data_IF_196140121528
#
_entry.id   IF_196140121528
#
_cell.length_a   1.000
_cell.length_b   1.000
_cell.length_c   1.000
_cell.angle_alpha   90.00
_cell.angle_beta   90.00
_cell.angle_gamma   90.00
#
_symmetry.space_group_name_H-M   'P 1'
#
loop_
_entity.id
_entity.type
_entity.pdbx_description
1 polymer ?
#
# COMPACT_ATOMS: atom_id res chain seq x y z
N UNK A 1 30.95 -25.56 7.79
CA UNK A 1 30.98 -24.56 7.47
C UNK A 1 29.96 -24.76 5.80
N UNK A 2 28.96 -24.50 5.70
CA UNK A 2 28.50 -24.44 4.22
C UNK A 2 29.05 -23.77 3.05
N UNK A 3 29.17 -25.32 2.37
CA UNK A 3 29.66 -24.20 1.20
C UNK A 3 29.33 -23.37 0.23
N UNK A 4 29.59 -22.84 -0.76
CA UNK A 4 29.21 -21.30 -1.34
C UNK A 4 28.56 -22.04 -2.39
N UNK A 5 27.13 -21.73 -2.14
CA UNK A 5 26.14 -22.18 -3.27
C UNK A 5 26.56 -21.48 -4.98
N UNK A 6 25.92 -20.29 -4.36
CA UNK A 6 26.39 -19.14 -6.13
C UNK A 6 26.46 -17.76 -5.31
N UNK A 7 27.31 -17.11 -6.33
CA UNK A 7 28.12 -16.25 -6.22
C UNK A 7 28.37 -15.21 -7.42
N UNK A 8 27.27 -14.07 -7.86
CA UNK A 8 27.12 -13.57 -8.90
C UNK A 8 27.66 -12.05 -8.92
N UNK A 9 29.58 -12.10 -8.80
CA UNK A 9 30.03 -10.75 -8.70
C UNK A 9 29.56 -9.50 -8.95
N UNK A 10 28.81 -9.63 -10.74
CA UNK A 10 28.55 -8.80 -11.97
C UNK A 10 29.24 -7.44 -12.39
N UNK A 11 30.48 -8.24 -12.06
CA UNK A 11 31.28 -7.58 -12.61
C UNK A 11 31.81 -8.15 -14.21
N UNK A 12 31.51 -7.08 -15.24
CA UNK A 12 31.60 -7.14 -16.49
C UNK A 12 30.63 -8.19 -17.05
N UNK A 13 29.74 -9.33 -16.19
CA UNK A 13 29.07 -10.27 -16.85
C UNK A 13 28.18 -11.08 -15.48
N UNK A 14 27.28 -11.50 -15.73
CA UNK A 14 26.05 -12.51 -14.82
C UNK A 14 26.69 -13.93 -14.64
N UNK A 15 28.06 -14.14 -15.16
CA UNK A 15 28.67 -15.70 -14.26
C UNK A 15 28.57 -15.95 -13.01
N UNK A 16 28.29 -17.10 -12.75
CA UNK A 16 28.25 -18.13 -11.44
C UNK A 16 30.30 -18.11 -10.95
N UNK A 17 30.48 -17.48 -9.85
CA UNK A 17 31.69 -17.81 -9.39
C UNK A 17 32.06 -18.76 -8.63
N UNK A 18 30.77 -19.55 -7.53
CA UNK A 18 31.14 -20.46 -6.58
C UNK A 18 31.10 -22.18 -7.78
N UNK A 19 31.58 -23.53 -6.74
CA UNK A 19 31.86 -24.26 -7.12
C UNK A 19 30.74 -24.88 -8.03
N UNK A 20 29.60 -25.11 -7.70
CA UNK A 20 28.61 -25.49 -8.29
C UNK A 20 28.36 -24.84 -9.53
N UNK A 21 27.88 -25.41 -11.22
CA UNK A 21 28.00 -24.88 -12.16
C UNK A 21 26.37 -24.51 -12.65
N UNK A 22 26.15 -23.40 -11.93
CA UNK A 22 24.77 -22.50 -12.35
C UNK A 22 24.75 -21.91 -13.46
N UNK A 23 24.84 -22.43 -14.58
CA UNK A 23 24.35 -21.58 -15.94
C UNK A 23 22.81 -20.20 -15.52
N UNK A 24 23.36 -18.93 -15.94
CA UNK A 24 23.19 -17.94 -15.65
C UNK A 24 22.83 -17.08 -16.81
N UNK A 25 21.63 -16.54 -17.27
CA UNK A 25 21.25 -15.89 -18.27
C UNK A 25 20.44 -14.41 -18.04
N UNK A 26 21.47 -13.23 -18.49
CA UNK A 26 21.08 -11.44 -17.41
C UNK A 26 19.93 -11.56 -19.31
N UNK A 27 19.02 -10.68 -18.85
CA UNK A 27 17.92 -10.04 -19.42
C UNK A 27 17.90 -8.22 -19.31
N UNK A 28 18.59 -7.54 -20.14
CA UNK A 28 18.28 -6.06 -19.82
C UNK A 28 19.00 -5.57 -19.15
N UNK A 29 20.20 -5.87 -18.80
CA UNK A 29 21.32 -5.75 -17.80
C UNK A 29 22.58 -4.62 -18.13
N UNK A 30 23.03 -3.68 -17.65
CA UNK A 30 23.88 -3.04 -17.95
C UNK A 30 25.19 -3.15 -17.14
N UNK A 31 26.09 -3.64 -17.53
CA UNK A 31 27.47 -3.83 -16.39
C UNK A 31 28.44 -2.65 -16.52
N UNK A 32 28.98 -2.51 -15.86
CA UNK A 32 30.18 -1.79 -15.79
C UNK A 32 30.38 -0.80 -14.62
N UNK A 33 28.97 -0.85 -13.89
CA UNK A 33 28.77 0.35 -12.61
C UNK A 33 30.11 -0.35 -11.70
N UNK A 34 29.98 0.88 -10.84
CA UNK A 34 30.78 1.15 -9.48
C UNK A 34 30.34 0.48 -8.48
N UNK A 35 30.65 -0.45 -8.17
CA UNK A 35 30.35 -1.69 -7.01
C UNK A 35 30.61 -0.64 -5.22
N UNK A 36 30.45 -0.98 -4.15
CA UNK A 36 30.36 -0.09 -3.06
C UNK A 36 31.49 0.06 -2.71
N UNK A 37 32.80 -0.42 -3.25
CA UNK A 37 34.10 0.12 -3.06
C UNK A 37 34.10 1.19 -3.61
N UNK A 38 33.32 1.70 -5.09
CA UNK A 38 33.46 2.87 -5.46
C UNK A 38 34.35 2.56 -7.08
N UNK A 39 35.12 0.95 -7.15
CA UNK A 39 35.53 0.87 -8.07
C UNK A 39 34.69 0.49 -9.37
N UNK A 40 34.71 1.08 -10.80
CA UNK A 40 34.20 1.03 -11.82
C UNK A 40 33.79 -0.84 -12.44
N UNK A 41 32.97 -1.21 -13.26
CA UNK A 41 33.01 -2.55 -13.27
C UNK A 41 33.16 -3.68 -12.42
N UNK A 42 32.47 -3.26 -11.47
CA UNK A 42 32.34 -4.29 -10.31
C UNK A 42 30.85 -4.56 -9.68
N UNK A 43 29.50 -3.89 -10.84
CA UNK A 43 28.47 -3.78 -10.37
C UNK A 43 27.28 -3.55 -11.93
N UNK A 44 26.38 -4.33 -11.53
CA UNK A 44 25.28 -4.09 -12.91
C UNK A 44 24.38 -3.16 -12.11
N UNK A 45 23.20 -2.86 -13.09
CA UNK A 45 22.46 -1.69 -12.54
C UNK A 45 21.09 -2.31 -13.80
N UNK A 46 19.94 -2.27 -13.12
CA UNK A 46 19.09 -3.73 -12.96
C UNK A 46 17.86 -1.95 -13.57
N UNK A 47 16.50 -2.10 -14.34
CA UNK A 47 15.94 -0.99 -14.70
C UNK A 47 14.64 -1.05 -14.38
N UNK A 48 14.51 -2.43 -13.23
CA UNK A 48 13.31 -1.72 -12.45
C UNK A 48 11.94 -2.68 -13.22
N UNK A 49 11.81 -3.23 -14.26
CA UNK A 49 11.17 -3.39 -15.43
C UNK A 49 11.11 -4.97 -16.17
N UNK A 50 12.30 -5.11 -16.52
CA UNK A 50 12.75 -6.44 -17.16
C UNK A 50 14.17 -6.69 -17.30
N UNK A 51 14.75 -6.15 -16.56
CA UNK A 51 16.46 -6.46 -16.17
C UNK A 51 15.89 -7.74 -14.92
N UNK A 52 16.51 -9.09 -15.39
CA UNK A 52 16.78 -10.26 -14.45
C UNK A 52 17.83 -11.16 -14.28
N UNK A 53 18.25 -11.35 -13.79
CA UNK A 53 19.65 -12.61 -14.06
C UNK A 53 18.93 -14.10 -13.85
N UNK A 54 18.73 -14.63 -14.83
CA UNK A 54 17.31 -16.06 -14.22
C UNK A 54 18.83 -17.28 -14.45
N UNK A 55 18.69 -18.11 -13.22
CA UNK A 55 19.55 -19.13 -13.10
C UNK A 55 19.05 -20.27 -13.43
N UNK A 56 19.74 -21.29 -14.11
CA UNK A 56 19.01 -22.37 -14.51
C UNK A 56 18.92 -23.57 -13.04
N UNK A 57 17.79 -24.18 -13.49
CA UNK A 57 17.77 -25.04 -12.27
C UNK A 57 18.86 -26.36 -12.01
N UNK A 58 19.10 -26.18 -10.30
CA UNK A 58 20.24 -27.50 -10.34
C UNK A 58 19.95 -28.25 -8.93
N UNK A 59 20.54 -29.00 -8.50
CA UNK A 59 20.40 -29.69 -7.07
C UNK A 59 21.17 -29.11 -6.41
N UNK A 60 21.96 -27.68 -6.57
CA UNK A 60 22.63 -27.03 -5.61
C UNK A 60 22.12 -26.25 -5.42
N UNK A 61 20.89 -25.68 -5.80
CA UNK A 61 19.30 -24.99 -5.16
C UNK A 61 18.52 -25.41 -4.52
N UNK A 62 18.61 -26.98 -4.43
CA UNK A 62 18.08 -27.32 -3.57
C UNK A 62 17.82 -27.07 -1.88
N UNK A 63 17.74 -26.06 -1.72
CA UNK A 63 18.11 -25.84 -0.02
C UNK A 63 17.90 -26.84 0.57
N UNK A 64 16.74 -27.40 0.71
CA UNK A 64 16.42 -28.23 1.78
C UNK A 64 15.64 -27.66 3.14
N UNK A 65 16.22 -28.23 4.04
CA UNK A 65 15.28 -27.82 5.46
C UNK A 65 16.63 -27.18 6.52
N UNK A 66 17.98 -26.95 5.83
CA UNK A 66 19.25 -26.79 6.24
C UNK A 66 19.10 -25.16 6.24
N UNK A 67 19.78 -24.57 7.54
CA UNK A 67 19.85 -23.08 7.63
C UNK A 67 21.07 -22.83 6.39
N UNK A 68 20.61 -21.88 5.46
CA UNK A 68 21.29 -21.04 4.57
C UNK A 68 21.67 -19.46 5.00
N UNK A 69 22.53 -18.86 4.07
CA UNK A 69 22.53 -17.68 4.32
C UNK A 69 22.46 -16.70 2.71
N UNK A 70 21.72 -15.27 2.89
CA UNK A 70 21.96 -14.57 1.58
C UNK A 70 22.99 -13.47 1.74
N UNK A 71 23.57 -13.37 1.11
CA UNK A 71 24.39 -11.85 0.88
C UNK A 71 24.58 -10.96 -0.26
N UNK A 72 24.16 -9.92 -0.38
CA UNK A 72 23.93 -9.30 -1.69
C UNK A 72 24.12 -7.33 -1.31
N UNK A 73 24.90 -6.64 -1.97
CA UNK A 73 24.47 -5.34 -2.05
C UNK A 73 24.20 -4.50 -3.24
N UNK A 74 23.34 -3.84 -2.56
CA UNK A 74 22.10 -3.48 -3.32
C UNK A 74 22.18 -2.11 -3.15
N UNK A 75 22.02 -1.26 -4.50
CA UNK A 75 21.90 0.26 -3.89
C UNK A 75 20.55 0.81 -4.78
N UNK A 76 19.69 0.99 -4.30
CA UNK A 76 18.37 1.93 -4.61
C UNK A 76 18.10 3.32 -4.84
N UNK A 77 18.00 3.72 -5.32
CA UNK A 77 17.93 5.61 -5.63
C UNK A 77 16.92 6.13 -4.76
N UNK A 78 17.62 7.44 -4.19
CA UNK A 78 16.89 7.63 -2.85
C UNK A 78 15.25 8.27 -3.24
N UNK A 79 15.06 9.05 -4.30
CA UNK A 79 14.28 9.25 -4.97
C UNK A 79 13.03 9.10 -5.16
N UNK A 80 12.38 7.72 -4.54
CA UNK A 80 11.24 7.15 -4.88
C UNK A 80 10.18 7.28 -5.85
N UNK A 81 11.03 7.00 -7.04
CA UNK A 81 10.49 6.91 -8.33
C UNK A 81 9.67 5.80 -8.99
N UNK A 82 9.84 5.12 -8.44
CA UNK A 82 9.16 3.22 -8.64
C UNK A 82 9.11 2.61 -7.48
N UNK A 83 8.40 1.54 -7.50
CA UNK A 83 8.87 0.45 -6.40
C UNK A 83 10.23 -0.09 -6.59
N UNK A 84 11.23 -0.47 -5.90
CA UNK A 84 12.10 -1.66 -5.58
C UNK A 84 12.59 -2.76 -6.44
N UNK A 85 11.50 -3.15 -6.27
CA UNK A 85 11.45 -4.99 -6.47
C UNK A 85 12.12 -5.94 -5.57
N UNK A 86 12.42 -7.24 -6.50
CA UNK A 86 13.28 -8.58 -6.21
C UNK A 86 14.65 -8.44 -6.09
N UNK A 87 15.23 -8.84 -5.13
CA UNK A 87 17.30 -9.47 -4.93
C UNK A 87 17.08 -10.45 -5.55
N UNK A 88 16.28 -11.50 -4.81
CA UNK A 88 15.98 -13.19 -5.18
C UNK A 88 14.43 -13.81 -5.09
N UNK A 89 14.49 -14.62 -5.86
CA UNK A 89 13.31 -15.09 -5.96
C UNK A 89 13.67 -16.22 -6.35
N UNK A 90 13.20 -17.70 -5.61
CA UNK A 90 13.37 -19.53 -6.08
C UNK A 90 11.85 -19.46 -5.39
N UNK A 91 10.90 -19.28 -6.02
CA UNK A 91 9.40 -19.14 -5.44
C UNK A 91 8.49 -19.79 -6.90
N UNK A 92 7.66 -20.66 -6.84
CA UNK A 92 6.54 -20.89 -7.63
C UNK A 92 5.06 -20.12 -7.49
N UNK A 93 4.71 -19.28 -8.06
CA UNK A 93 3.43 -18.89 -7.77
C UNK A 93 2.53 -19.90 -8.19
N UNK A 94 2.12 -20.71 -8.53
CA UNK A 94 1.24 -21.62 -8.98
C UNK A 94 1.05 -21.77 -7.99
N UNK A 95 2.13 -23.21 -7.40
CA UNK A 95 2.26 -23.76 -6.25
C UNK A 95 2.10 -23.16 -5.47
N UNK A 96 2.21 -21.54 -5.16
CA UNK A 96 2.38 -21.01 -3.55
C UNK A 96 3.95 -21.76 -2.93
N UNK A 97 4.89 -21.89 -3.44
CA UNK A 97 5.88 -22.65 -2.74
C UNK A 97 6.89 -22.01 -3.37
N UNK A 98 8.58 -22.01 -2.03
CA UNK A 98 9.94 -21.34 -2.21
C UNK A 98 9.91 -19.80 -1.23
N UNK A 99 10.59 -19.04 -2.04
CA UNK A 99 10.94 -18.15 -1.11
C UNK A 99 11.00 -16.70 -2.07
N UNK A 100 11.29 -16.05 -1.40
CA UNK A 100 11.69 -14.35 -1.73
C UNK A 100 12.54 -13.48 -0.66
N UNK A 101 13.28 -12.85 -1.26
CA UNK A 101 13.89 -11.73 -0.83
C UNK A 101 13.72 -10.08 -1.63
N UNK A 102 13.45 -9.58 -0.87
CA UNK A 102 12.64 -8.47 -2.21
C UNK A 102 12.16 -6.94 -1.39
N UNK A 103 12.77 -5.73 -1.58
CA UNK A 103 12.20 -4.27 -1.16
C UNK A 103 10.88 -4.16 -1.23
N UNK A 104 9.67 -4.22 -0.17
CA UNK A 104 8.93 -4.02 -0.72
C UNK A 104 8.41 -2.65 -0.64
N UNK A 105 6.97 -2.25 -1.55
CA UNK A 105 6.60 -1.23 -1.53
C UNK A 105 5.21 -1.24 -1.78
N UNK A 106 4.50 -1.17 -0.64
CA UNK A 106 3.10 -1.22 -0.76
C UNK A 106 2.28 -0.13 -1.18
N UNK A 107 2.11 0.34 -2.16
CA UNK A 107 1.63 1.51 -2.80
C UNK A 107 -0.16 1.43 -3.23
N UNK A 108 -0.87 2.44 -3.31
CA UNK A 108 -2.21 2.02 -3.65
C UNK A 108 -3.29 1.67 -2.53
N UNK A 109 -2.72 1.85 -1.45
CA UNK A 109 -4.15 1.50 -0.24
C UNK A 109 -4.74 2.48 -0.36
N UNK A 110 -6.24 2.74 -0.10
CA UNK A 110 -7.26 3.82 0.04
C UNK A 110 -6.71 5.21 0.92
N UNK A 111 -6.80 4.80 1.48
CA UNK A 111 -6.42 6.02 3.17
C UNK A 111 -4.85 5.51 3.22
N UNK A 112 -4.27 4.71 3.56
CA UNK A 112 -3.16 4.37 3.24
C UNK A 112 -1.97 4.57 2.12
N UNK A 113 -1.83 5.41 1.44
CA UNK A 113 -1.67 5.50 -0.06
C UNK A 113 0.20 5.07 -0.38
N UNK A 114 0.84 4.82 0.62
CA UNK A 114 2.31 4.15 1.06
C UNK A 114 1.94 3.47 2.18
N UNK A 115 1.27 2.30 2.45
CA UNK A 115 1.71 1.63 3.39
C UNK A 115 2.69 0.95 4.04
N UNK A 116 3.54 0.84 3.10
CA UNK A 116 5.02 -0.01 3.39
C UNK A 116 6.01 0.97 2.32
N UNK A 117 6.58 1.21 3.12
CA UNK A 117 8.00 2.17 1.76
C UNK A 117 9.07 1.31 2.24
N UNK A 118 9.62 0.83 1.04
CA UNK A 118 11.10 0.22 0.70
C UNK A 118 11.99 -0.41 1.93
N UNK A 119 10.53 -1.71 2.48
CA UNK A 119 11.23 -2.47 3.69
C UNK A 119 11.81 -3.71 3.04
N UNK A 120 13.07 -4.08 3.84
CA UNK A 120 13.52 -5.14 3.28
C UNK A 120 12.72 -6.74 3.79
N UNK A 121 12.52 -7.15 2.89
CA UNK A 121 11.68 -8.26 3.71
C UNK A 121 11.72 -9.76 2.84
N UNK A 122 11.71 -10.95 3.69
CA UNK A 122 12.04 -12.04 3.20
C UNK A 122 11.05 -13.20 3.87
N UNK A 123 10.59 -13.74 3.27
CA UNK A 123 9.09 -14.73 3.26
C UNK A 123 9.80 -16.18 2.78
N UNK A 124 9.18 -17.23 3.14
CA UNK A 124 8.73 -18.39 2.72
C UNK A 124 7.58 -18.77 2.79
N UNK A 125 6.78 -19.20 1.88
CA UNK A 125 5.38 -20.18 1.29
C UNK A 125 5.79 -21.50 0.88
N UNK A 126 5.08 -22.16 2.36
CA UNK A 126 4.75 -23.92 1.69
C UNK A 126 3.75 -24.07 1.40
N UNK A 127 2.87 -23.31 0.78
CA UNK A 127 1.46 -23.54 0.63
C UNK A 127 0.88 -24.04 1.52
N UNK A 128 1.13 -24.06 2.62
CA UNK A 128 0.41 -24.66 3.84
C UNK A 128 -1.30 -23.99 4.20
N UNK A 129 -2.52 -24.61 4.86
CA UNK A 129 -3.45 -24.03 4.81
C UNK A 129 -3.84 -23.29 6.21
N UNK A 130 -3.16 -22.67 6.84
CA UNK A 130 -3.02 -21.97 7.95
C UNK A 130 -3.85 -20.84 8.00
N UNK A 131 -4.57 -20.32 7.91
CA UNK A 131 -5.18 -19.30 7.86
C UNK A 131 -5.30 -18.38 9.10
N UNK A 132 -4.85 -18.89 10.24
CA UNK A 132 -5.37 -18.33 11.61
C UNK A 132 -4.71 -16.79 11.39
N UNK A 133 -5.18 -15.87 11.95
CA UNK A 133 -5.54 -14.97 12.13
C UNK A 133 -5.43 -14.58 13.34
N UNK A 134 -4.27 -13.67 14.20
CA UNK A 134 -4.25 -13.44 15.55
C UNK A 134 -5.13 -12.04 15.24
N UNK A 135 -5.88 -11.92 16.50
CA UNK A 135 -6.46 -11.05 17.11
C UNK A 135 -5.30 -9.87 17.87
N UNK A 136 -5.09 -8.79 17.26
CA UNK A 136 -4.08 -7.74 17.48
C UNK A 136 -4.91 -6.92 17.90
N UNK A 137 -6.10 -6.99 18.81
CA UNK A 137 -6.63 -5.87 19.10
C UNK A 137 -7.44 -4.93 18.86
N UNK A 138 -8.19 -4.03 19.45
CA UNK A 138 -8.81 -2.60 19.21
C UNK A 138 -8.23 -1.42 19.44
N UNK A 139 -7.18 -0.68 18.80
CA UNK A 139 -6.77 0.97 19.33
C UNK A 139 -8.07 1.95 19.62
N UNK A 140 -8.07 2.14 21.13
CA UNK A 140 -9.22 3.24 22.07
C UNK A 140 -10.78 2.18 21.49
N UNK A 141 -11.62 3.59 21.24
CA UNK A 141 -12.85 2.83 20.85
C UNK A 141 -13.07 3.03 19.34
N UNK A 142 -11.68 2.56 18.41
CA UNK A 142 -11.98 2.63 17.04
C UNK A 142 -13.10 1.60 16.51
N UNK A 143 -13.87 2.15 15.22
CA UNK A 143 -15.02 1.40 15.20
C UNK A 143 -14.61 1.08 13.21
N UNK A 144 -13.56 1.82 13.01
CA UNK A 144 -12.55 2.18 11.99
C UNK A 144 -10.99 1.91 12.11
N UNK A 145 -10.22 1.04 11.87
CA UNK A 145 -8.73 0.82 11.65
C UNK A 145 -9.00 1.80 9.92
N UNK A 146 -8.68 3.44 9.96
CA UNK A 146 -8.58 3.79 8.64
C UNK A 146 -7.42 3.34 7.95
N UNK A 147 -6.17 3.57 8.82
CA UNK A 147 -4.83 3.24 7.97
C UNK A 147 -4.34 2.69 8.60
N UNK A 148 -3.40 1.38 7.78
CA UNK A 148 -2.42 0.89 8.51
C UNK A 148 -1.35 1.53 7.69
N UNK A 149 -0.01 1.46 8.54
CA UNK A 149 1.31 1.97 7.88
C UNK A 149 2.77 1.15 8.64
N UNK A 150 3.47 1.54 7.97
CA UNK A 150 4.72 0.94 8.56
C UNK A 150 6.23 1.92 8.40
N UNK A 151 5.61 2.38 9.54
CA UNK A 151 7.28 3.30 9.53
C UNK A 151 8.37 3.71 10.46
N UNK A 152 9.48 3.74 9.91
CA UNK A 152 10.75 3.34 11.13
C UNK A 152 10.63 1.95 11.41
N UNK A 153 9.77 1.50 10.78
CA UNK A 153 10.07 -0.48 11.47
C UNK A 153 9.39 -0.35 12.79
N UNK A 154 7.99 0.69 12.71
CA UNK A 154 6.87 0.38 13.42
C UNK A 154 5.87 0.28 13.06
N UNK A 155 4.78 -0.40 13.20
CA UNK A 155 3.14 -0.46 12.56
C UNK A 155 2.37 0.46 13.63
N UNK A 156 1.96 1.53 12.64
CA UNK A 156 1.03 2.49 13.03
C UNK A 156 -0.32 2.21 12.99
N UNK A 157 -1.55 2.66 12.98
CA UNK A 157 -3.07 2.65 12.82
C UNK A 157 -3.92 4.23 13.06
N UNK A 158 -4.02 4.03 11.85
CA UNK A 158 -5.41 5.96 12.20
C UNK A 158 -6.68 5.71 12.40
N UNK A 159 -7.34 5.77 13.20
CA UNK A 159 -8.71 5.71 13.56
C UNK A 159 -9.96 5.86 13.53
N UNK A 160 -10.99 5.91 13.52
CA UNK A 160 -12.18 6.31 13.44
C UNK A 160 -12.90 6.40 14.69
N UNK A 161 -13.52 7.65 15.18
CA UNK A 161 -14.05 6.88 16.82
C UNK A 161 -16.02 8.01 16.35
N UNK A 162 -16.64 7.40 17.02
CA UNK A 162 -18.01 8.10 16.20
C UNK A 162 -19.18 8.65 17.72
N UNK A 163 -18.60 8.37 19.19
CA UNK A 163 -19.40 8.77 20.46
C UNK A 163 -19.22 10.67 19.97
N UNK A 164 -19.86 11.37 20.58
CA UNK A 164 -20.27 12.92 20.76
C UNK A 164 -18.84 13.32 21.24
N UNK A 165 -18.24 12.76 22.08
CA UNK A 165 -17.11 12.98 22.82
C UNK A 165 -15.89 12.40 22.34
N UNK A 166 -16.28 11.80 21.25
CA UNK A 166 -14.81 10.59 20.67
C UNK A 166 -14.23 11.04 19.89
N UNK A 167 -12.88 10.68 19.48
CA UNK A 167 -12.14 11.62 18.36
C UNK A 167 -11.77 10.11 17.93
N UNK A 168 -10.93 10.48 16.50
CA UNK A 168 -9.99 9.12 15.98
C UNK A 168 -8.87 10.06 16.90
N UNK A 169 -7.81 8.92 16.32
CA UNK A 169 -6.65 8.80 16.95
C UNK A 169 -5.59 8.01 16.04
N UNK A 170 -4.23 8.88 16.35
CA UNK A 170 -2.98 7.78 15.69
C UNK A 170 -2.60 6.86 16.70
N UNK A 171 -2.26 6.14 16.61
CA UNK A 171 -1.96 4.52 17.65
C UNK A 171 -0.28 3.77 17.34
N UNK A 172 0.14 3.75 17.64
CA UNK A 172 1.41 3.04 17.41
C UNK A 172 1.37 1.81 18.02
N UNK A 173 1.73 0.07 17.20
CA UNK A 173 1.53 -0.78 17.80
C UNK A 173 2.72 -1.20 19.05
N UNK A 174 2.24 -2.07 20.14
CA UNK A 174 2.99 -2.03 21.02
C UNK A 174 3.21 -4.02 21.14
N UNK A 175 2.66 -4.49 20.51
CA UNK A 175 3.07 -6.08 20.61
C UNK A 175 1.45 -6.43 20.67
N UNK A 176 1.25 -7.77 20.27
CA UNK A 176 -0.11 -8.42 21.25
C UNK A 176 -1.93 -8.04 21.19
N UNK A 177 -2.25 -7.54 21.79
CA UNK A 177 -3.29 -6.37 21.82
C UNK A 177 -2.84 -5.09 22.06
N UNK A 178 -1.79 -4.29 22.49
CA UNK A 178 -1.35 -3.08 23.05
C UNK A 178 -1.39 -2.65 21.93
N UNK A 179 -1.57 -0.91 22.51
CA UNK A 179 -2.06 0.37 21.89
C UNK A 179 -1.15 0.91 21.98
N UNK A 180 -0.11 1.91 22.10
CA UNK A 180 -0.23 3.51 22.33
C UNK A 180 -0.36 4.73 21.48
N UNK A 181 -1.22 5.33 22.15
CA UNK A 181 -1.97 6.77 21.77
C UNK A 181 -1.24 7.85 21.70
N UNK A 182 -0.92 8.16 20.43
CA UNK A 182 -0.09 8.84 20.03
C UNK A 182 -1.20 10.66 19.89
N UNK A 183 -2.32 10.51 20.25
CA UNK A 183 -3.60 11.70 19.84
C UNK A 183 -3.84 12.08 18.49
N UNK A 184 -4.68 13.12 18.62
CA UNK A 184 -5.06 14.02 17.56
C UNK A 184 -5.05 15.38 18.56
N UNK A 185 -4.25 16.56 17.55
CA UNK A 185 -4.26 17.81 17.78
C UNK A 185 -5.80 18.45 17.50
N UNK A 186 -6.51 17.73 16.26
CA UNK A 186 -7.83 18.71 16.02
C UNK A 186 -8.63 18.23 16.74
N UNK A 187 -8.33 16.88 17.21
CA UNK A 187 -10.12 16.37 17.83
C UNK A 187 -11.18 16.18 17.04
N UNK A 188 -10.97 15.95 15.47
CA UNK A 188 -11.74 15.26 14.38
C UNK A 188 -11.96 14.33 14.81
N UNK A 189 -13.21 13.19 13.63
CA UNK A 189 -13.30 12.22 14.19
C UNK A 189 -12.44 11.26 13.61
N UNK A 190 -11.59 11.33 12.67
CA UNK A 190 -10.47 10.83 12.29
C UNK A 190 -9.23 10.97 11.56
N UNK A 191 -8.30 10.39 12.31
CA UNK A 191 -7.01 10.73 11.78
C UNK A 191 -6.32 8.93 10.63
N UNK A 192 -6.27 9.66 9.63
CA UNK A 192 -5.45 8.78 7.89
C UNK A 192 -4.32 9.17 7.44
N UNK A 193 -4.09 8.51 6.67
CA UNK A 193 -2.62 8.91 5.76
C UNK A 193 -2.16 8.61 6.69
N UNK A 194 -0.85 8.00 6.31
CA UNK A 194 0.75 7.82 7.08
C UNK A 194 1.85 7.76 6.49
N UNK A 195 2.80 8.59 6.54
CA UNK A 195 4.20 8.14 5.15
C UNK A 195 5.21 9.40 6.24
N UNK A 196 6.45 8.50 5.76
CA UNK A 196 7.25 8.96 6.18
C UNK A 196 7.95 9.96 4.60
N UNK A 197 8.29 10.90 5.15
CA UNK A 197 9.12 12.22 4.10
C UNK A 197 10.01 12.93 5.07
N UNK A 198 11.31 13.19 4.55
CA UNK A 198 12.55 13.72 4.55
C UNK A 198 12.82 13.43 6.20
N UNK A 199 12.76 12.20 6.51
CA UNK A 199 13.30 11.48 7.96
C UNK A 199 12.28 11.60 8.83
N UNK A 200 10.75 12.46 8.95
CA UNK A 200 9.92 12.93 9.68
C UNK A 200 8.54 11.83 9.50
N UNK A 201 7.63 11.69 10.32
CA UNK A 201 6.02 11.56 9.83
C UNK A 201 5.05 11.91 9.72
N UNK A 202 4.37 11.77 8.34
CA UNK A 202 3.32 12.66 8.05
C UNK A 202 1.68 12.24 7.96
N UNK A 203 0.89 12.92 9.08
CA UNK A 203 -0.56 12.12 8.81
C UNK A 203 -1.58 13.28 8.42
N UNK A 204 -2.69 12.83 7.94
CA UNK A 204 -3.60 13.40 7.90
C UNK A 204 -5.17 13.51 8.91
N UNK A 205 -5.49 14.60 9.07
CA UNK A 205 -7.15 14.41 9.59
C UNK A 205 -7.98 14.69 8.78
N UNK A 206 -9.27 14.01 9.29
CA UNK A 206 -10.60 14.70 8.63
C UNK A 206 -11.72 14.11 9.07
N UNK A 207 -12.82 14.83 8.48
CA UNK A 207 -14.32 14.61 9.04
C UNK A 207 -14.93 13.46 8.37
N UNK A 208 -14.57 11.84 8.48
CA UNK A 208 -15.60 10.56 8.05
C UNK A 208 -17.36 10.75 7.80
N UNK A 209 -17.67 10.81 6.91
CA UNK A 209 -19.40 10.63 7.13
C UNK A 209 -19.16 8.92 6.95
N UNK A 210 -20.68 8.82 7.95
CA UNK A 210 -20.71 7.48 7.97
C UNK A 210 -21.81 6.76 7.25
N UNK A 211 -22.62 7.64 6.77
CA UNK A 211 -23.90 7.41 5.78
C UNK A 211 -23.39 6.27 4.67
N UNK A 212 -22.38 6.32 4.06
CA UNK A 212 -21.98 5.51 2.91
C UNK A 212 -21.76 4.21 3.49
N UNK A 213 -21.56 4.24 4.83
CA UNK A 213 -21.50 2.42 5.70
C UNK A 213 -22.24 2.08 5.95
N UNK A 214 -23.61 3.08 6.31
CA UNK A 214 -25.14 2.71 6.77
C UNK A 214 -25.00 2.58 8.54
N UNK A 215 -23.38 3.25 9.14
CA UNK A 215 -23.98 3.34 10.72
C UNK A 215 -24.37 4.46 11.09
N UNK A 216 -25.29 5.40 10.78
CA UNK A 216 -26.07 6.14 11.75
C UNK A 216 -25.34 7.81 10.95
N UNK A 217 -25.74 8.43 11.92
CA UNK A 217 -25.13 10.11 12.03
C UNK A 217 -23.94 10.03 12.54
N UNK A 218 -23.18 11.35 12.75
CA UNK A 218 -21.84 11.75 13.03
C UNK A 218 -22.09 12.11 14.08
N UNK A 219 -21.75 12.11 15.36
CA UNK A 219 -21.91 12.92 16.34
C UNK A 219 -21.02 13.86 16.55
N UNK A 220 -19.38 13.60 16.58
CA UNK A 220 -18.70 14.43 16.63
C UNK A 220 -18.17 14.56 15.10
N UNK A 221 -18.97 16.83 14.86
CA UNK A 221 -18.74 17.26 13.73
C UNK A 221 -17.45 17.90 13.41
N UNK A 222 -16.46 17.83 13.98
CA UNK A 222 -15.10 18.31 14.59
C UNK A 222 -14.85 18.33 13.03
N UNK A 223 -14.63 19.51 12.19
CA UNK A 223 -13.55 19.51 11.06
C UNK A 223 -12.67 19.42 11.11
N UNK A 224 -11.80 18.28 9.73
CA UNK A 224 -10.69 17.82 9.67
C UNK A 224 -9.89 18.34 8.56
N UNK A 225 -9.11 17.81 8.05
CA UNK A 225 -8.34 18.34 6.74
C UNK A 225 -7.01 19.23 6.60
N UNK A 226 -6.61 18.77 7.58
CA UNK A 226 -4.49 19.07 8.00
C UNK A 226 -4.09 18.43 7.98
N UNK A 227 -2.97 18.38 7.67
CA UNK A 227 -1.90 17.53 7.84
C UNK A 227 -1.03 18.13 8.80
N UNK A 228 -0.28 17.01 9.36
CA UNK A 228 0.97 17.40 10.34
C UNK A 228 1.64 16.23 10.34
N UNK A 229 3.13 16.94 10.86
CA UNK A 229 3.59 16.38 10.91
C UNK A 229 4.58 15.71 12.06
N UNK A 230 4.87 14.73 12.57
CA UNK A 230 5.42 14.36 13.82
C UNK A 230 6.48 14.11 13.81
N UNK A 231 7.02 14.54 15.05
CA UNK A 231 8.72 14.47 15.58
C UNK A 231 8.85 13.65 16.29
N UNK A 232 10.35 12.78 16.27
CA UNK A 232 10.74 12.09 17.40
C UNK A 232 10.72 11.92 18.41
N UNK A 233 10.06 13.28 18.84
CA UNK A 233 9.94 13.83 20.65
C UNK A 233 8.66 13.61 21.05
N UNK A 234 7.57 12.88 19.30
CA UNK A 234 6.33 13.46 19.87
C UNK A 234 5.41 14.91 19.60
N UNK A 235 5.90 15.92 19.22
CA UNK A 235 5.17 17.24 18.72
C UNK A 235 4.46 16.78 17.75
N UNK A 236 3.63 17.62 17.55
CA UNK A 236 2.80 17.44 16.57
C UNK A 236 2.94 18.75 15.67
N UNK A 237 3.44 18.76 15.00
CA UNK A 237 3.63 20.12 13.89
C UNK A 237 2.63 20.33 12.51
N UNK A 238 1.45 21.17 12.25
CA UNK A 238 0.72 21.51 11.89
C UNK A 238 1.60 22.23 10.38
N UNK A 239 1.26 20.92 9.00
CA UNK A 239 1.76 21.45 7.70
C UNK A 239 0.70 21.78 7.16
N UNK A 240 -0.05 22.64 7.42
CA UNK A 240 -1.03 23.38 6.76
C UNK A 240 -2.44 22.69 6.22
N UNK A 241 -3.09 23.23 5.25
CA UNK A 241 -4.80 22.73 5.49
C UNK A 241 -4.92 22.35 3.77
N UNK A 242 -4.75 21.42 3.45
CA UNK A 242 -5.09 21.47 1.44
C UNK A 242 -6.19 21.46 1.45
N UNK A 243 -5.94 22.63 0.38
CA UNK A 243 -7.66 22.82 -0.62
C UNK A 243 -8.55 23.50 0.63
N UNK A 244 -8.06 24.28 1.85
CA UNK A 244 -8.77 25.24 2.42
C UNK A 244 -9.11 26.69 1.44
N UNK A 245 -8.20 27.09 0.87
CA UNK A 245 -8.81 28.43 -0.11
C UNK A 245 -9.55 28.26 -0.85
N UNK A 246 -10.11 27.05 -1.63
CA UNK A 246 -10.49 27.01 -2.34
C UNK A 246 -11.76 26.07 -2.01
N UNK A 247 -11.68 25.81 -0.38
CA UNK A 247 -13.12 24.76 -0.24
C UNK A 247 -14.19 25.65 0.09
N UNK A 248 -15.03 24.86 0.22
CA UNK A 248 -16.49 26.16 0.68
C UNK A 248 -16.15 25.47 2.62
N UNK A 249 -17.02 27.01 3.12
CA UNK A 249 -16.84 26.88 4.10
C UNK A 249 -17.43 25.81 4.92
N UNK A 250 -17.13 25.18 6.48
CA UNK A 250 -17.70 24.31 7.14
C UNK A 250 -19.12 24.09 7.12
N UNK A 251 -19.29 25.07 8.01
CA UNK A 251 -20.90 25.68 8.40
C UNK A 251 -22.13 25.51 7.13
N UNK A 252 -21.74 25.77 5.85
CA UNK A 252 -22.06 25.16 4.72
C UNK A 252 -23.07 24.09 4.52
N UNK A 253 -24.22 24.22 4.52
CA UNK A 253 -25.24 23.13 4.47
C UNK A 253 -24.89 22.33 2.62
N UNK A 254 -24.24 21.38 2.58
CA UNK A 254 -24.07 20.92 1.06
C UNK A 254 -24.77 19.91 0.64
N UNK A 255 -25.72 19.38 1.41
CA UNK A 255 -26.42 17.72 1.36
C UNK A 255 -25.42 16.81 1.89
N UNK A 256 -25.81 15.38 1.40
CA UNK A 256 -25.31 14.55 1.77
C UNK A 256 -24.23 13.72 1.12
N UNK A 257 -23.85 13.74 -0.01
CA UNK A 257 -22.96 13.77 -0.64
C UNK A 257 -22.25 15.07 -1.61
N UNK A 258 -21.12 15.08 -1.28
CA UNK A 258 -19.91 15.58 -2.43
C UNK A 258 -20.04 16.99 -1.68
N UNK A 259 -19.32 17.33 -0.66
CA UNK A 259 -19.46 18.57 0.12
C UNK A 259 -18.58 19.85 -0.09
N UNK A 260 -17.67 19.72 -1.03
CA UNK A 260 -17.29 20.70 -1.37
C UNK A 260 -16.11 21.19 -0.56
N UNK A 261 -15.92 20.59 0.72
CA UNK A 261 -14.97 20.96 1.75
C UNK A 261 -13.80 20.46 1.82
N UNK A 262 -12.43 20.76 2.55
CA UNK A 262 -11.09 20.74 2.86
C UNK A 262 -11.44 20.14 3.44
N UNK A 263 -12.55 19.40 4.52
CA UNK A 263 -12.22 18.90 5.58
C UNK A 263 -11.87 17.45 6.03
N UNK A 264 -11.37 16.69 4.92
CA UNK A 264 -11.04 15.32 4.86
C UNK A 264 -9.51 15.27 4.14
N UNK A 265 -8.68 15.30 4.57
CA UNK A 265 -7.37 15.02 3.90
C UNK A 265 -7.04 13.45 4.10
N UNK A 266 -6.48 12.79 3.35
CA UNK A 266 -6.73 11.08 2.75
C UNK A 266 -5.17 11.45 2.10
N UNK A 267 -4.89 9.98 2.04
CA UNK A 267 -4.09 9.26 0.84
C UNK A 267 -2.85 10.27 0.67
N UNK A 268 -2.17 10.17 1.95
CA UNK A 268 -0.82 10.86 1.85
C UNK A 268 0.14 9.69 1.08
N UNK A 269 0.94 10.72 -0.05
CA UNK A 269 1.99 9.73 -1.26
C UNK A 269 3.17 10.52 -1.00
N UNK A 270 4.43 10.15 -1.23
CA UNK A 270 5.59 10.42 -1.42
C UNK A 270 6.00 9.87 -2.87
N UNK A 271 6.62 10.90 -3.85
CA UNK A 271 6.97 10.56 -5.05
C UNK A 271 7.95 11.12 -5.83
N UNK A 272 8.86 11.10 -6.05
CA UNK A 272 9.91 11.64 -6.92
C UNK A 272 10.44 12.71 -5.85
N UNK A 273 10.72 12.57 -4.85
CA UNK A 273 10.80 13.43 -3.55
C UNK A 273 10.12 14.96 -3.21
N UNK A 274 8.87 14.19 -3.66
CA UNK A 274 7.64 15.59 -3.13
C UNK A 274 6.47 14.47 -2.15
N UNK A 275 5.62 15.15 -1.23
CA UNK A 275 4.65 14.81 -0.61
C UNK A 275 3.40 15.09 -1.29
N UNK A 276 2.54 14.35 -1.60
CA UNK A 276 0.90 14.47 -2.41
C UNK A 276 0.00 14.55 -0.89
N UNK A 277 -1.01 14.87 -1.28
CA UNK A 277 -2.25 14.62 -0.75
C UNK A 277 -3.47 14.76 -1.42
N UNK A 278 -4.37 13.66 -1.18
CA UNK A 278 -5.94 14.09 -1.45
C UNK A 278 -6.89 14.79 -0.45
N UNK A 279 -7.78 15.71 -1.03
CA UNK A 279 -8.54 16.13 -0.15
C UNK A 279 -10.15 15.68 -0.15
N UNK A 280 -10.72 14.66 0.15
CA UNK A 280 -11.93 14.03 -0.30
C UNK A 280 -12.92 14.54 -0.82
N UNK A 281 -12.89 15.60 0.15
CA UNK A 281 -14.63 16.27 -0.64
C UNK A 281 -14.43 16.97 -1.74
N UNK A 282 -13.53 17.54 -2.23
CA UNK A 282 -12.96 18.41 -3.34
C UNK A 282 -12.37 18.01 -4.58
N UNK A 283 -12.04 18.69 -5.63
CA UNK A 283 -11.61 18.04 -6.40
C UNK A 283 -10.00 18.32 -6.51
N UNK A 284 -8.85 18.07 -7.29
CA UNK A 284 -7.89 17.56 -6.94
C UNK A 284 -6.97 16.81 -6.31
N UNK A 285 -5.50 17.42 -5.98
CA UNK A 285 -4.61 16.55 -5.69
C UNK A 285 -3.68 17.79 -5.26
N UNK A 286 -3.21 17.54 -3.85
CA UNK A 286 -1.91 18.92 -3.19
C UNK A 286 -1.10 18.19 -3.21
N UNK A 287 0.33 19.14 -3.52
CA UNK A 287 1.54 18.98 -3.20
C UNK A 287 1.78 19.98 -2.29
N UNK A 288 2.80 19.33 -1.40
CA UNK A 288 3.99 20.13 -0.27
C UNK A 288 4.34 20.47 -0.63
N UNK A 289 4.59 21.72 -0.54
CA UNK A 289 5.79 23.21 -0.92
C UNK A 289 6.72 23.52 0.45
N UNK A 290 6.11 23.04 1.57
CA UNK A 290 6.86 23.47 2.48
C UNK A 290 6.31 24.35 3.96
N UNK A 291 6.46 24.03 4.96
CA UNK A 291 5.70 24.91 5.99
C UNK A 291 4.46 24.70 6.24
N UNK A 292 3.28 25.56 5.51
CA UNK A 292 2.12 25.27 5.99
C UNK A 292 1.20 25.16 4.55
N UNK A 293 2.21 25.55 2.96
CA UNK A 293 2.02 25.56 1.96
C UNK A 293 1.36 24.73 0.71
N UNK A 294 0.55 24.51 0.21
CA UNK A 294 0.09 23.58 -0.50
C UNK A 294 -0.34 23.71 -2.12
N UNK A 295 0.14 23.45 -2.76
CA UNK A 295 -0.41 23.45 -4.39
C UNK A 295 -0.91 22.87 -4.99
N UNK A 296 -2.38 22.87 -5.28
CA UNK A 296 -3.10 22.12 -6.54
C UNK A 296 -2.46 21.82 -7.64
N UNK A 297 -2.12 20.86 -8.30
CA UNK A 297 -1.49 19.80 -8.96
C UNK A 297 -2.52 18.44 -9.69
N UNK A 298 -3.49 18.64 -9.53
CA UNK A 298 -4.37 17.39 -9.50
C UNK A 298 -5.25 17.98 -10.65
N UNK A 299 -6.30 16.48 -11.04
CA UNK A 299 -7.11 16.77 -12.12
C UNK A 299 -7.95 17.75 -11.86
N UNK A 300 -8.96 18.10 -12.45
CA UNK A 300 -10.34 18.83 -11.86
C UNK A 300 -11.35 17.67 -11.80
N UNK A 301 -11.26 16.75 -11.18
CA UNK A 301 -12.14 15.62 -10.61
C UNK A 301 -11.60 15.30 -9.09
N UNK A 302 -12.85 14.96 -8.52
CA UNK A 302 -12.68 14.36 -7.26
C UNK A 302 -11.48 12.84 -7.09
N UNK A 303 -10.52 13.36 -6.30
CA UNK A 303 -9.45 11.69 -6.30
C UNK A 303 -10.00 11.06 -5.12
N UNK A 304 -9.92 9.99 -5.24
CA UNK A 304 -9.81 8.84 -3.95
C UNK A 304 -8.86 8.57 -3.36
N UNK A 305 -7.96 8.06 -4.07
CA UNK A 305 -6.46 7.78 -3.46
C UNK A 305 -5.40 7.74 -4.86
N UNK A 306 -4.11 7.42 -4.09
CA UNK A 306 -2.91 7.60 -4.78
C UNK A 306 -2.13 6.48 -5.37
N UNK A 307 -1.43 6.39 -6.42
CA UNK A 307 -0.77 4.79 -6.65
C UNK A 307 0.65 5.37 -7.49
N UNK A 308 1.85 5.00 -7.38
CA UNK A 308 2.91 4.94 -8.14
C UNK A 308 2.73 3.48 -9.09
N UNK A 309 3.47 3.59 -10.29
CA UNK A 309 3.60 2.48 -10.97
C UNK A 309 4.66 3.22 -12.30
N UNK A 310 5.25 2.33 -12.36
CA UNK A 310 6.79 2.01 -13.58
C UNK A 310 6.99 3.63 -13.69
N UNK A 311 7.65 4.50 -12.45
CA UNK A 311 8.20 5.42 -12.29
C UNK A 311 7.02 6.95 -12.45
N UNK A 312 5.75 6.71 -12.47
CA UNK A 312 4.75 7.77 -12.53
C UNK A 312 3.62 7.43 -11.02
N UNK A 313 3.42 8.69 -10.92
CA UNK A 313 1.88 9.21 -10.37
C UNK A 313 0.74 8.71 -10.25
N UNK A 314 0.00 8.21 -9.88
CA UNK A 314 -1.61 7.95 -10.44
C UNK A 314 -2.75 8.14 -10.09
N UNK A 315 -3.55 8.88 -9.89
CA UNK A 315 -4.64 9.27 -9.23
C UNK A 315 -6.04 8.32 -9.67
N UNK A 316 -6.37 8.17 -8.89
CA UNK A 316 -7.29 7.40 -8.53
C UNK A 316 -9.22 7.76 -8.18
N UNK A 317 -9.90 8.37 -9.69
CA UNK A 317 -10.69 9.41 -9.39
C UNK A 317 -11.94 8.68 -8.85
N UNK A 318 -12.70 9.19 -8.72
CA UNK A 318 -14.12 9.18 -8.54
C UNK A 318 -14.84 9.55 -9.25
N UNK A 319 -16.39 8.72 -10.00
CA UNK A 319 -16.90 8.38 -11.70
C UNK A 319 -16.00 6.54 -12.12
N UNK A 320 -14.96 6.91 -11.42
CA UNK A 320 -14.00 5.65 -12.04
C UNK A 320 -12.65 6.20 -12.67
N UNK A 321 -12.62 6.81 -13.59
CA UNK A 321 -11.60 6.93 -14.08
C UNK A 321 -9.84 7.71 -13.70
N UNK A 322 -8.99 6.85 -14.23
CA UNK A 322 -7.71 7.07 -13.70
C UNK A 322 -6.26 7.78 -14.33
N UNK A 323 -5.82 8.60 -13.75
CA UNK A 323 -5.27 9.55 -14.48
C UNK A 323 -3.27 9.62 -13.97
N UNK A 324 -2.31 9.37 -15.06
CA UNK A 324 -1.53 9.60 -15.12
C UNK A 324 -1.15 11.03 -14.98
N UNK A 325 0.01 11.37 -13.66
CA UNK A 325 0.59 12.66 -13.58
C UNK A 325 1.68 12.72 -14.75
N UNK A 326 1.65 13.91 -15.69
CA UNK A 326 2.51 14.00 -16.31
C UNK A 326 3.49 15.13 -16.21
N UNK A 327 3.49 15.81 -14.96
CA UNK A 327 3.99 17.44 -14.31
C UNK A 327 3.08 18.47 -14.45
N UNK A 328 3.54 18.94 -13.86
CA UNK A 328 2.83 20.77 -13.60
C UNK A 328 1.63 20.34 -13.44
N UNK A 329 0.55 20.77 -14.06
CA UNK A 329 -1.28 20.47 -13.97
C UNK A 329 -1.64 19.54 -14.80
N UNK A 330 -0.69 18.36 -15.70
CA UNK A 330 -1.19 18.23 -16.35
C UNK A 330 -1.41 16.39 -16.48
N UNK A 331 -2.53 15.69 -16.75
CA UNK A 331 -2.63 14.20 -16.57
C UNK A 331 -3.36 13.83 -17.43
N UNK A 332 -2.79 12.49 -17.97
CA UNK A 332 -3.05 11.33 -18.82
C UNK A 332 -4.23 10.79 -18.65
N UNK A 333 -5.61 11.25 -19.09
CA UNK A 333 -6.43 9.91 -18.72
C UNK A 333 -6.14 8.82 -19.11
N UNK A 334 -6.21 7.25 -18.35
CA UNK A 334 -5.85 6.08 -18.15
C UNK A 334 -6.57 5.13 -18.38
N UNK A 335 -8.15 6.02 -18.42
CA UNK A 335 -9.13 4.78 -18.84
C UNK A 335 -10.08 4.76 -17.31
N UNK A 336 -11.37 4.08 -17.76
CA UNK A 336 -11.84 3.96 -16.92
C UNK A 336 -12.36 1.92 -16.89
N UNK A 337 -12.05 1.32 -15.74
CA UNK A 337 -12.31 -0.20 -15.59
C UNK A 337 -13.72 -0.19 -15.93
N UNK A 338 -14.25 -1.02 -16.59
CA UNK A 338 -15.43 -1.81 -16.95
C UNK A 338 -16.36 -1.68 -16.04
N UNK A 339 -17.23 -1.02 -15.86
CA UNK A 339 -18.58 -1.26 -15.06
C UNK A 339 -17.93 0.00 -13.80
N UNK A 340 -16.95 0.46 -12.98
CA UNK A 340 -16.37 1.05 -12.71
C UNK A 340 -17.09 2.36 -12.27
N UNK A 341 -17.27 2.62 -11.18
CA UNK A 341 -17.80 4.34 -10.50
C UNK A 341 -16.89 4.59 -9.54
N UNK A 342 -16.14 4.15 -8.85
CA UNK A 342 -15.10 4.12 -7.78
C UNK A 342 -13.88 3.30 -7.51
N UNK A 343 -12.31 3.80 -7.93
CA UNK A 343 -11.67 2.76 -7.56
C UNK A 343 -10.83 3.63 -6.30
N UNK A 344 -10.71 2.79 -5.72
CA UNK A 344 -9.84 2.87 -4.11
C UNK A 344 -9.03 2.24 -3.66
N UNK A 345 -8.58 1.32 -4.08
CA UNK A 345 -7.32 0.02 -3.85
C UNK A 345 -6.70 -0.17 -5.48
N UNK A 346 -5.27 -0.25 -5.14
CA UNK A 346 -4.38 -0.53 -6.30
C UNK A 346 -3.49 -1.23 -5.32
N UNK A 347 -2.66 -1.61 -6.78
CA UNK A 347 -1.36 -2.53 -6.02
C UNK A 347 -0.56 -3.21 -7.35
N UNK A 348 1.16 -2.85 -7.06
CA UNK A 348 2.05 -3.88 -7.80
C UNK A 348 2.08 -5.01 -7.53
N UNK A 349 2.01 -5.63 -8.35
CA UNK A 349 2.57 -7.45 -7.89
C UNK A 349 3.08 -7.92 -9.25
N UNK A 350 4.10 -8.45 -9.44
CA UNK A 350 5.23 -8.59 -9.97
C UNK A 350 5.49 -7.53 -11.34
N UNK A 351 5.24 -6.51 -11.24
CA UNK A 351 5.58 -5.51 -12.23
C UNK A 351 4.01 -5.55 -13.13
N UNK A 352 3.04 -5.55 -12.53
CA UNK A 352 2.11 -5.45 -13.11
C UNK A 352 0.86 -4.35 -12.02
N UNK A 353 0.50 -3.88 -12.73
CA UNK A 353 -0.70 -2.84 -11.52
C UNK A 353 -2.28 -3.60 -11.89
N UNK A 354 -2.32 -3.57 -10.46
CA UNK A 354 -3.92 -3.88 -10.29
C UNK A 354 -4.41 -3.13 -9.53
N UNK A 355 -5.74 -2.80 -9.52
CA UNK A 355 -7.36 -2.05 -9.57
C UNK A 355 -8.40 -2.46 -9.20
N UNK A 356 -8.76 -2.48 -8.07
CA UNK A 356 -9.78 -2.47 -6.95
C UNK A 356 -11.65 -1.68 -7.60
N UNK A 357 -12.61 -2.04 -7.84
CA UNK A 357 -13.80 -1.99 -7.69
C UNK A 357 -15.54 -1.67 -7.23
N UNK A 358 -15.45 -0.09 -7.45
CA UNK A 358 -17.04 -0.07 -7.09
C UNK A 358 -18.02 -0.06 -7.89
N UNK A 359 -19.35 -0.72 -8.50
CA UNK A 359 -19.91 -1.51 -7.35
C UNK A 359 -19.81 -3.13 -7.58
N UNK A 360 -19.03 -3.10 -8.54
CA UNK A 360 -18.66 -4.41 -9.12
C UNK A 360 -17.69 -5.48 -8.05
N UNK A 361 -17.41 -5.01 -7.28
CA UNK A 361 -16.14 -5.40 -6.10
C UNK A 361 -15.34 -6.44 -7.48
N UNK A 362 -14.90 -6.33 -8.31
CA UNK A 362 -13.87 -6.51 -9.72
C UNK A 362 -12.38 -5.79 -9.32
N UNK A 363 -11.40 -6.97 -9.88
CA UNK A 363 -10.31 -6.63 -10.20
C UNK A 363 -9.86 -6.34 -11.59
N UNK A 364 -9.52 -5.60 -12.05
CA UNK A 364 -8.72 -5.19 -13.56
C UNK A 364 -6.92 -4.92 -13.34
N UNK A 365 -6.81 -5.63 -14.84
CA UNK A 365 -5.20 -5.56 -14.39
C UNK A 365 -4.77 -4.03 -15.95
N UNK A 366 -4.01 -3.79 -15.59
CA UNK A 366 -3.90 -2.19 -16.06
C UNK A 366 -2.85 -2.75 -17.60
N UNK A 367 -3.87 -2.30 -18.79
CA UNK A 367 -2.85 -2.93 -20.25
C UNK A 367 -2.29 -1.99 -20.57
N UNK A 368 -2.05 -0.76 -20.46
CA UNK A 368 -1.56 0.22 -21.16
C UNK A 368 -2.52 0.94 -21.95
N UNK A 369 -2.21 2.66 -21.95
CA UNK A 369 -2.52 3.69 -22.58
C UNK A 369 -4.19 3.87 -21.64
N UNK A 370 -5.67 3.23 -22.57
CA UNK A 370 -6.32 3.82 -22.21
C UNK A 370 -7.47 2.29 -21.56
N UNK A 371 -6.58 0.81 -21.32
CA UNK A 371 -7.18 -0.38 -21.25
C UNK A 371 -6.98 -0.94 -20.23
N UNK A 372 -7.82 -1.51 -20.09
CA UNK A 372 -8.42 -2.49 -18.37
C UNK A 372 -8.63 -3.73 -19.12
N UNK A 373 -7.52 -5.32 -18.19
CA UNK A 373 -8.28 -6.00 -18.40
C UNK A 373 -8.93 -6.56 -16.73
N UNK A 374 -10.09 -6.85 -17.02
CA UNK A 374 -10.53 -7.65 -15.77
C UNK A 374 -10.75 -8.89 -16.01
N UNK A 375 -10.22 -9.48 -14.44
CA UNK A 375 -9.93 -10.66 -13.86
C UNK A 375 -11.36 -11.06 -13.07
N UNK A 376 -12.11 -11.07 -12.94
CA UNK A 376 -13.56 -10.73 -12.48
C UNK A 376 -14.24 -10.70 -11.15
N UNK A 377 -14.88 -10.93 -10.71
CA UNK A 377 -15.49 -10.72 -9.45
C UNK A 377 -14.74 -11.00 -7.68
N UNK A 378 -14.55 -10.61 -6.87
CA UNK A 378 -13.94 -11.60 -5.52
C UNK A 378 -15.55 -11.75 -4.99
N UNK A 379 -15.58 -12.93 -5.21
CA UNK A 379 -16.91 -13.48 -4.44
C UNK A 379 -18.48 -12.64 -4.85
N UNK A 380 -18.98 -12.65 -2.97
CA UNK A 380 -20.20 -11.73 -3.55
C UNK A 380 -19.77 -9.89 -3.11
N UNK A 381 -18.71 -9.65 -3.47
CA UNK A 381 -18.45 -8.23 -2.52
C UNK A 381 -18.54 -7.38 -3.67
N UNK A 382 -18.34 -6.20 -3.36
CA UNK A 382 -18.93 -5.00 -4.19
C UNK A 382 -17.95 -3.88 -3.86
N UNK A 383 -17.06 -3.87 -2.74
CA UNK A 383 -16.01 -2.73 -3.33
C UNK A 383 -14.91 -3.56 -2.50
N UNK A 384 -14.04 -3.20 -3.41
CA UNK A 384 -12.13 -3.37 -3.11
C UNK A 384 -11.66 -2.51 -2.99
N UNK A 385 -10.86 -1.81 -1.34
CA UNK A 385 -10.13 -0.92 -1.08
C UNK A 385 -8.91 -1.15 -0.55
N UNK A 386 -8.68 -2.12 -0.04
CA UNK A 386 -7.69 -2.58 0.68
C UNK A 386 -6.94 -3.73 -0.07
N UNK A 387 -5.77 -3.52 -1.04
CA UNK A 387 -5.12 -4.33 -1.63
C UNK A 387 -3.47 -4.24 -1.39
N UNK A 388 -2.97 -5.45 -1.16
CA UNK A 388 -1.47 -5.17 -1.05
C UNK A 388 -0.52 -6.38 -1.20
N UNK A 389 0.66 -6.54 -1.59
CA UNK A 389 1.65 -7.45 -1.88
C UNK A 389 2.09 -8.29 -0.68
N UNK A 390 2.09 -9.35 -0.40
CA UNK A 390 2.70 -10.05 0.56
C UNK A 390 2.95 -11.54 0.17
N UNK A 391 4.29 -12.14 0.39
CA UNK A 391 4.77 -13.20 -0.14
C UNK A 391 4.59 -13.65 -1.65
N UNK A 392 5.00 -12.46 -2.25
CA UNK A 392 4.61 -12.60 -4.25
C UNK A 392 2.91 -12.58 -4.67
N UNK A 393 2.38 -12.72 -3.46
CA UNK A 393 0.77 -12.61 -3.73
C UNK A 393 0.03 -11.44 -3.60
N UNK A 394 -1.28 -10.94 -4.29
CA UNK A 394 -1.77 -10.00 -4.19
C UNK A 394 -2.93 -10.26 -3.10
N UNK A 395 -2.78 -9.99 -2.07
CA UNK A 395 -4.30 -10.00 -0.93
C UNK A 395 -5.15 -8.84 -1.02
N UNK A 396 -6.31 -8.76 -0.64
CA UNK A 396 -7.40 -7.74 -0.79
C UNK A 396 -8.36 -8.27 0.33
N UNK A 397 -8.80 -6.30 0.69
CA UNK A 397 -9.94 -6.59 1.51
C UNK A 397 -11.41 -5.90 1.11
N UNK A 398 -12.62 -6.62 1.19
CA UNK A 398 -13.68 -6.33 0.44
C UNK A 398 -14.68 -5.88 1.28
N UNK A 399 -15.70 -5.32 0.92
CA UNK A 399 -16.97 -4.83 1.44
C UNK A 399 -18.35 -5.73 0.79
N UNK A 400 -19.34 -6.08 1.52
CA UNK A 400 -20.18 -6.00 2.51
C UNK A 400 -19.24 -7.40 3.34
N UNK A 401 -18.45 -7.92 3.34
CA UNK A 401 -18.68 -8.86 4.21
C UNK A 401 -17.04 -8.47 4.97
N UNK A 402 -16.01 -7.99 4.84
CA UNK A 402 -14.74 -7.89 5.33
C UNK A 402 -13.82 -8.66 5.37
N UNK A 403 -13.99 -9.93 4.21
CA UNK A 403 -13.32 -10.67 3.87
C UNK A 403 -12.26 -10.55 3.06
N UNK A 404 -10.69 -11.25 3.79
CA UNK A 404 -9.81 -11.07 3.41
C UNK A 404 -9.47 -12.16 2.19
N UNK A 405 -9.15 -11.81 0.60
CA UNK A 405 -8.64 -12.56 -0.14
C UNK A 405 -7.93 -12.65 -0.41
N UNK A 406 -7.44 -13.82 -1.36
CA UNK A 406 -5.75 -13.76 -2.25
C UNK A 406 -6.05 -14.25 -3.64
N UNK A 407 -5.46 -13.49 -4.35
CA UNK A 407 -5.40 -13.62 -6.21
C UNK A 407 -4.67 -14.69 -6.11
N UNK A 408 -5.13 -15.74 -6.37
CA UNK A 408 -4.48 -17.39 -7.10
C UNK A 408 -4.06 -17.17 -8.69
N UNK A 409 -3.00 -18.22 -9.37
CA UNK A 409 -2.40 -18.26 -10.66
C UNK A 409 -3.10 -19.34 -10.91
N UNK A 410 -4.51 -19.27 -12.10
CA UNK A 410 -4.64 -20.46 -12.45
C UNK A 410 -4.96 -20.29 -14.56
N UNK A 411 -3.55 -19.86 -14.71
CA UNK A 411 -3.05 -19.80 -16.26
C UNK A 411 -3.37 -18.12 -16.35
N UNK A 412 -4.66 -17.84 -17.69
CA UNK A 412 -4.80 -17.34 -17.74
C UNK A 412 -5.76 -16.35 -16.70
N UNK A 413 -6.64 -17.28 -16.71
CA UNK A 413 -8.00 -17.02 -15.57
C UNK A 413 -7.64 -16.58 -13.97
N UNK A 414 -7.97 -15.44 -13.28
CA UNK A 414 -7.48 -15.20 -12.31
C UNK A 414 -9.03 -15.91 -10.80
N UNK A 415 -8.39 -16.77 -10.28
CA UNK A 415 -9.62 -17.17 -9.18
C UNK A 415 -8.83 -16.10 -8.03
N UNK A 416 -10.10 -16.02 -6.92
CA UNK A 416 -10.01 -15.40 -5.52
C UNK A 416 -10.48 -16.45 -4.55
N UNK A 417 -9.48 -16.45 -3.43
CA UNK A 417 -9.54 -17.53 -2.75
C UNK A 417 -9.59 -16.84 -1.23
N UNK A 418 -11.07 -16.79 -0.40
CA UNK A 418 -11.27 -16.30 0.66
C UNK A 418 -10.08 -16.82 1.71
N UNK A 419 -9.96 -16.50 2.39
CA UNK A 419 -8.91 -16.29 3.00
C UNK A 419 -9.58 -16.59 4.91
N UNK A 420 -9.92 -15.00 5.31
CA UNK A 420 -11.24 -15.10 6.35
C UNK A 420 -11.85 -14.11 6.46
N UNK A 421 -12.91 -14.05 6.85
CA UNK A 421 -13.59 -13.41 7.44
C UNK A 421 -13.66 -12.68 8.81
N UNK A 422 -12.70 -11.37 8.97
CA UNK A 422 -11.81 -10.43 9.22
C UNK A 422 -13.06 -9.80 10.25
N UNK A 423 -14.57 -9.17 10.39
CA UNK A 423 -15.65 -8.81 10.95
C UNK A 423 -16.68 -9.96 11.22
N UNK A 424 -17.08 -9.95 12.31
CA UNK A 424 -19.05 -10.18 12.29
C UNK A 424 -19.46 -9.56 13.03
N UNK A 425 -19.60 -8.28 12.91
CA UNK A 425 -20.54 -7.40 13.63
C UNK A 425 -21.73 -7.04 12.95
N UNK A 426 -23.00 -7.50 13.77
CA UNK A 426 -24.25 -7.10 13.07
C UNK A 426 -24.65 -6.10 12.60
N UNK A 427 -24.01 -5.81 11.23
CA UNK A 427 -24.31 -4.77 10.77
C UNK A 427 -24.82 -4.99 9.36
N UNK A 428 -24.97 -3.84 8.13
CA UNK A 428 -25.49 -4.29 6.76
C UNK A 428 -24.20 -4.23 6.22
N UNK A 429 -23.07 -3.35 6.34
CA UNK A 429 -22.08 -3.22 5.93
C UNK A 429 -20.80 -2.96 6.53
N UNK A 430 -19.50 -4.60 6.20
CA UNK A 430 -18.39 -4.58 7.30
C UNK A 430 -17.55 -4.43 6.43
N UNK A 431 -16.42 -4.04 6.61
CA UNK A 431 -15.26 -3.42 5.54
C UNK A 431 -13.95 -4.02 6.01
N UNK A 432 -12.99 -4.41 5.76
CA UNK A 432 -11.54 -4.74 5.01
C UNK A 432 -10.96 -3.65 5.25
N UNK A 433 -10.34 -2.36 5.68
CA UNK A 433 -10.22 -1.24 4.52
C UNK A 433 -9.01 -0.78 4.66
N UNK A 434 -8.06 -1.35 5.22
CA UNK A 434 -6.45 -1.07 5.77
C UNK A 434 -5.82 -2.29 5.61
N UNK A 435 -4.68 -2.40 5.39
CA UNK A 435 -3.83 -3.43 5.37
C UNK A 435 -2.43 -3.15 5.04
N UNK A 436 -0.94 -3.56 5.68
CA UNK A 436 0.24 -3.55 6.28
C UNK A 436 0.63 -4.63 6.28
N UNK A 437 2.22 -5.04 5.57
CA UNK A 437 3.37 -5.98 5.97
C UNK A 437 4.21 -5.07 7.43
N UNK A 438 4.21 -6.08 8.14
CA UNK A 438 5.17 -5.91 9.13
C UNK A 438 5.32 -6.91 9.87
N UNK A 439 6.92 -6.94 10.05
CA UNK A 439 7.77 -7.95 11.05
C UNK A 439 7.09 -9.34 10.57
N UNK A 440 7.27 -9.52 9.09
CA UNK A 440 7.09 -10.70 8.42
C UNK A 440 5.85 -11.39 8.33
N UNK A 441 4.77 -10.33 8.81
CA UNK A 441 3.08 -10.90 9.20
C UNK A 441 2.37 -9.67 8.02
N UNK A 442 1.28 -10.12 7.50
CA UNK A 442 0.02 -8.90 6.98
C UNK A 442 -0.48 -8.57 8.28
N UNK A 443 -0.91 -7.61 8.00
CA UNK A 443 -1.57 -6.74 9.35
C UNK A 443 -3.03 -6.07 8.21
N UNK A 444 -4.30 -6.47 8.79
CA UNK A 444 -5.16 -5.66 8.49
C UNK A 444 -6.99 -5.25 8.91
N UNK A 445 -7.36 -4.26 9.01
CA UNK A 445 -7.57 -3.43 9.88
C UNK A 445 -9.48 -2.99 9.31
N UNK A 446 -10.45 -3.48 10.63
CA UNK A 446 -12.10 -3.41 9.93
C UNK A 446 -12.83 -2.24 10.40
N UNK A 447 -13.88 -2.51 9.41
CA UNK A 447 -14.84 -1.24 10.30
C UNK A 447 -16.50 -2.41 10.15
N UNK A 448 -17.37 -1.96 10.94
CA UNK A 448 -17.23 -1.24 12.15
C UNK A 448 -16.67 -2.17 13.52
N UNK A 449 -16.29 -3.20 13.35
CA UNK A 449 -15.06 -4.05 14.58
C UNK A 449 -13.83 -3.07 14.76
N UNK A 450 -13.62 -2.04 14.08
CA UNK A 450 -12.34 -1.16 14.66
C UNK A 450 -11.11 -2.08 15.16
N UNK A 451 -10.88 -4.15 14.75
CA UNK A 451 -9.93 -4.70 14.83
C UNK A 451 -9.33 -4.71 14.18
N UNK A 452 -7.82 -5.05 14.71
CA UNK A 452 -6.49 -5.33 13.56
C UNK A 452 -6.37 -6.47 13.91
N UNK A 453 -6.27 -7.65 12.70
CA UNK A 453 -5.58 -8.47 12.82
C UNK A 453 -4.34 -9.19 12.02
N UNK A 454 -3.62 -9.66 12.06
CA UNK A 454 -2.18 -10.24 11.78
C UNK A 454 -1.92 -11.51 11.06
N UNK A 455 -1.57 -11.83 10.18
CA UNK A 455 -1.71 -13.24 9.33
C UNK A 455 -0.52 -13.33 8.94
N UNK A 456 -0.07 -14.69 9.11
CA UNK A 456 1.42 -15.30 8.59
C UNK A 456 1.56 -16.31 7.79
N UNK A 457 1.84 -16.10 5.94
CA UNK A 457 1.49 -17.28 5.50
C UNK A 457 2.83 -17.96 4.88
N UNK A 458 2.82 -19.39 5.08
CA UNK A 458 4.12 -20.37 5.02
C UNK A 458 4.24 -21.01 6.29
N UNK A 459 3.83 -21.01 7.46
CA UNK A 459 4.57 -21.16 8.86
C UNK A 459 5.05 -22.76 9.11
N UNK A 460 5.70 -23.27 8.63
CA UNK A 460 6.53 -24.67 8.79
C UNK A 460 6.21 -25.11 10.36
#
# INVERSE_FOLDING_TARGET
MGDLIGHWPLAGDAGNRAAADLQSTPTDIVFGHAGPDGKTDTAAAFNGRSSCIEIADHPALDLGQDDFSITAWVNSDADRHDVAGSILSKYDPELRRGMHLYIATNDGMTSAALANARQLSFGIDDARADHTWADCGRPGNAVKIDTLSVVNEELYAGTLEIGADECGHLWRYAGGQDWVDLGNPVGCNVVRGLVEFNGDFYCATGRYALVGSCLGEILNNTPGGQVFRLTAEGEWICCGHPGEAVGLPDDMDTGKYNMGKADDATSLQVWNGSLYVVSHHIKGVWRYDGGTEWTCVGPDSRVLSLTVYRGALYALGNGGPIYRFDGGNEWTDCGTPEGSTQNYGAATVRGELYVGTWPGGEVFRYAGDNNWKGLGRVGYEMEIMAMTMYNGKLYIGSLPMAHAWRMEEAGDDRQFDVIANLDETPVKLRRLWSMAVHDGRLYAGTLPGGRVFAFEAGKM
#
